data_IF_106932131747
#
_entry.id   IF_106932131747
#
_cell.length_a   1.000
_cell.length_b   1.000
_cell.length_c   1.000
_cell.angle_alpha   90.00
_cell.angle_beta   90.00
_cell.angle_gamma   90.00
#
_symmetry.space_group_name_H-M   'P 1'
#
loop_
_entity.id
_entity.type
_entity.pdbx_description
1 polymer ?
#
# COMPACT_ATOMS: atom_id res chain seq x y z
N UNK A 1 11.88 -14.94 41.69
CA UNK A 1 13.20 -15.32 40.46
C UNK A 1 12.33 -14.92 39.34
N UNK A 2 12.14 -13.67 38.80
CA UNK A 2 11.93 -13.03 37.94
C UNK A 2 12.88 -14.03 36.24
N UNK A 3 12.29 -14.17 35.26
CA UNK A 3 13.01 -13.92 33.96
C UNK A 3 12.45 -15.28 32.80
N UNK A 4 11.47 -15.27 32.19
CA UNK A 4 11.06 -15.32 30.97
C UNK A 4 10.53 -14.27 30.15
N UNK A 5 11.28 -12.79 29.79
CA UNK A 5 10.80 -12.15 28.73
C UNK A 5 11.82 -11.96 27.87
N UNK A 6 11.02 -12.94 27.20
CA UNK A 6 11.49 -13.30 25.37
C UNK A 6 10.32 -13.77 24.69
N UNK A 7 9.34 -13.08 25.15
CA UNK A 7 8.21 -13.66 23.95
C UNK A 7 8.45 -12.69 22.89
N UNK A 8 9.28 -12.90 21.84
CA UNK A 8 8.79 -11.50 20.62
C UNK A 8 8.35 -11.09 20.12
N UNK A 9 8.62 -9.74 20.30
CA UNK A 9 7.04 -8.67 20.02
C UNK A 9 6.73 -9.58 18.48
N UNK A 10 5.46 -9.98 18.31
CA UNK A 10 4.85 -10.61 16.92
C UNK A 10 5.04 -9.79 15.96
N UNK A 11 5.69 -10.13 15.33
CA UNK A 11 6.10 -9.55 14.08
C UNK A 11 4.37 -9.58 13.38
N UNK A 12 4.23 -8.73 12.87
CA UNK A 12 2.65 -8.64 12.34
C UNK A 12 2.62 -9.53 11.29
N UNK A 13 0.97 -10.12 11.25
CA UNK A 13 1.23 -11.73 10.02
C UNK A 13 1.03 -11.21 9.30
N UNK A 14 1.76 -11.51 8.14
CA UNK A 14 1.26 -10.84 6.49
C UNK A 14 0.31 -11.64 5.90
N UNK A 15 -0.67 -12.81 6.82
CA UNK A 15 -1.87 -12.93 6.48
C UNK A 15 -2.65 -12.37 6.85
N UNK A 16 -2.52 -11.86 7.39
CA UNK A 16 -3.39 -10.51 8.53
C UNK A 16 -3.49 -9.39 7.82
N UNK A 17 -2.45 -8.96 7.25
CA UNK A 17 -2.31 -8.14 6.13
C UNK A 17 -2.78 -7.84 4.73
N UNK A 18 -2.63 -9.04 4.33
CA UNK A 18 -3.24 -9.33 3.12
C UNK A 18 -5.17 -9.64 3.37
N UNK A 19 -5.24 -9.84 3.87
CA UNK A 19 -6.58 -10.06 4.57
C UNK A 19 -7.37 -8.77 4.32
N UNK A 20 -6.33 -7.62 4.96
CA UNK A 20 -7.25 -6.40 4.86
C UNK A 20 -6.62 -5.76 3.87
N UNK A 21 -6.00 -6.14 3.33
CA UNK A 21 -5.77 -5.75 2.15
C UNK A 21 -6.68 -5.90 0.72
N UNK A 22 -6.48 -7.10 0.78
CA UNK A 22 -8.12 -8.07 0.02
C UNK A 22 -9.12 -6.94 0.37
N UNK A 23 -9.55 -7.47 1.38
CA UNK A 23 -11.15 -6.76 2.01
C UNK A 23 -11.38 -4.92 1.42
N UNK A 24 -10.48 -4.60 1.66
CA UNK A 24 -10.03 -2.74 1.31
C UNK A 24 -10.18 -2.56 -0.26
N UNK A 25 -9.31 -3.86 -1.01
CA UNK A 25 -9.50 -3.53 -2.24
C UNK A 25 -10.83 -3.89 -3.28
N UNK A 26 -11.48 -5.02 -2.34
CA UNK A 26 -12.66 -5.67 -3.16
C UNK A 26 -13.70 -4.36 -3.00
N UNK A 27 -13.95 -3.43 -1.81
CA UNK A 27 -14.78 -2.51 -1.03
C UNK A 27 -14.81 -1.30 -2.36
N UNK A 28 -13.13 -1.13 -2.67
CA UNK A 28 -12.50 0.35 -2.59
C UNK A 28 -13.01 0.39 -4.15
N UNK A 29 -12.79 -0.40 -4.93
CA UNK A 29 -13.08 -0.68 -6.31
C UNK A 29 -14.68 -0.43 -6.90
N UNK A 30 -15.69 -0.77 -5.66
CA UNK A 30 -17.13 -0.79 -6.12
C UNK A 30 -17.39 0.48 -5.44
N UNK A 31 -17.12 1.46 -4.64
CA UNK A 31 -16.92 2.39 -4.28
C UNK A 31 -16.50 3.55 -5.15
N UNK A 32 -15.62 3.67 -5.56
CA UNK A 32 -15.04 4.32 -6.28
C UNK A 32 -14.84 3.83 -7.21
N UNK A 33 -15.47 3.68 -8.47
CA UNK A 33 -14.93 2.83 -9.44
C UNK A 33 -14.19 3.82 -11.05
N UNK A 34 -14.25 5.20 -10.24
CA UNK A 34 -13.04 6.31 -11.18
C UNK A 34 -12.92 7.46 -10.58
N UNK A 35 -12.79 7.42 -9.03
CA UNK A 35 -11.93 8.53 -8.63
C UNK A 35 -10.64 7.94 -7.67
N UNK A 36 -9.75 7.94 -8.22
CA UNK A 36 -8.40 7.30 -8.45
C UNK A 36 -7.72 7.80 -7.16
N UNK A 37 -7.52 9.33 -6.92
CA UNK A 37 -7.43 10.03 -5.90
C UNK A 37 -8.23 9.93 -4.35
N UNK A 38 -9.37 9.10 -4.24
CA UNK A 38 -9.76 9.18 -3.20
C UNK A 38 -9.76 7.77 -2.64
N UNK A 39 -9.37 6.87 -3.99
CA UNK A 39 -9.23 5.78 -3.53
C UNK A 39 -7.59 5.33 -2.70
N UNK A 40 -6.59 6.31 -2.73
CA UNK A 40 -4.82 6.34 -1.56
C UNK A 40 -5.58 6.51 -0.52
N UNK A 41 -6.12 7.61 0.01
CA UNK A 41 -6.84 8.07 1.11
C UNK A 41 -7.65 7.17 1.73
N UNK A 42 -9.20 6.77 1.00
CA UNK A 42 -9.65 6.02 1.67
C UNK A 42 -8.97 4.42 2.30
N UNK A 43 -8.74 3.87 1.13
CA UNK A 43 -7.55 2.67 1.45
C UNK A 43 -6.76 2.56 3.12
N UNK A 44 -6.11 3.85 2.62
CA UNK A 44 -5.00 4.14 3.91
C UNK A 44 -5.69 4.00 5.39
N UNK A 45 -7.10 5.15 5.02
CA UNK A 45 -7.76 4.92 6.28
C UNK A 45 -8.56 3.45 7.26
N UNK A 46 -9.04 2.89 6.07
CA UNK A 46 -9.84 1.59 6.33
C UNK A 46 -9.09 0.44 6.39
N UNK A 47 -7.76 0.50 5.62
CA UNK A 47 -6.21 -0.61 6.33
C UNK A 47 -5.82 -0.53 7.90
N UNK A 48 -6.07 1.25 8.04
CA UNK A 48 -5.49 1.68 9.75
C UNK A 48 -6.57 0.77 10.42
N UNK A 49 -7.84 1.10 10.49
CA UNK A 49 -9.17 1.18 10.88
C UNK A 49 -9.41 -0.42 11.49
N UNK A 50 -9.14 -1.51 10.30
CA UNK A 50 -9.04 -2.72 10.52
C UNK A 50 -8.21 -3.47 11.31
N UNK A 51 -6.56 -2.92 10.88
CA UNK A 51 -5.42 -3.29 11.81
C UNK A 51 -5.82 -2.72 13.33
N UNK A 52 -5.98 -1.45 13.79
CA UNK A 52 -6.99 -1.11 14.86
C UNK A 52 -7.98 -1.76 16.06
N UNK A 53 -8.71 -2.55 14.80
CA UNK A 53 -9.64 -3.73 15.07
C UNK A 53 -9.08 -4.81 15.83
N UNK A 54 -7.95 -5.29 15.00
CA UNK A 54 -7.46 -6.42 15.18
C UNK A 54 -6.41 -6.37 16.74
N UNK A 55 -6.36 -5.22 16.98
CA UNK A 55 -5.25 -5.13 18.12
C UNK A 55 -3.72 -4.59 17.82
N UNK A 56 -3.69 -4.34 16.61
CA UNK A 56 -2.33 -3.68 16.17
C UNK A 56 -2.08 -2.20 15.99
N UNK A 57 -0.68 -1.67 16.36
CA UNK A 57 -0.93 -0.27 16.48
C UNK A 57 -0.70 0.50 15.21
N UNK A 58 -1.17 1.05 14.78
CA UNK A 58 -1.37 1.48 13.02
C UNK A 58 -1.39 2.91 13.56
N UNK A 59 -0.81 3.48 12.30
CA UNK A 59 -0.08 5.10 12.20
C UNK A 59 -1.02 5.47 10.59
N UNK A 60 -1.08 6.36 10.60
CA UNK A 60 -1.71 7.00 9.23
C UNK A 60 -0.58 7.99 8.85
N UNK A 61 0.11 8.02 7.55
CA UNK A 61 1.42 8.62 7.40
C UNK A 61 0.75 9.14 5.52
N UNK A 62 1.18 10.44 5.57
CA UNK A 62 1.22 11.20 4.72
C UNK A 62 1.89 11.69 3.80
N UNK A 63 2.58 11.89 2.51
CA UNK A 63 4.01 12.39 2.16
C UNK A 63 4.03 12.05 0.63
N UNK A 64 5.03 11.45 0.30
CA UNK A 64 5.05 11.64 -1.66
C UNK A 64 5.39 10.29 -1.37
N UNK A 65 4.64 9.64 -2.73
CA UNK A 65 4.93 8.24 -3.29
C UNK A 65 5.55 7.90 -4.44
N UNK A 66 6.33 7.68 -5.48
CA UNK A 66 6.80 6.87 -5.95
C UNK A 66 6.89 5.16 -6.72
N UNK A 67 6.69 5.14 -7.90
CA UNK A 67 6.76 3.75 -8.28
C UNK A 67 7.53 3.18 -9.22
N UNK A 68 8.38 2.11 -9.84
CA UNK A 68 8.69 2.33 -11.26
C UNK A 68 7.48 1.58 -11.84
N UNK A 69 7.10 1.76 -12.74
CA UNK A 69 6.28 1.41 -13.94
C UNK A 69 6.98 0.51 -15.45
N UNK A 70 6.09 0.07 -16.11
CA UNK A 70 6.49 -0.28 -17.53
C UNK A 70 5.39 -0.84 -17.90
N UNK A 71 4.93 -0.72 -19.04
CA UNK A 71 4.34 -1.06 -20.10
C UNK A 71 4.07 -2.75 -20.76
N UNK A 72 2.67 -3.44 -20.42
CA UNK A 72 3.27 -4.92 -20.88
C UNK A 72 4.04 -5.53 -22.12
N UNK A 73 4.29 -4.41 -22.92
CA UNK A 73 5.34 -4.48 -23.84
C UNK A 73 7.00 -4.35 -23.73
N UNK A 74 6.96 -4.15 -22.39
CA UNK A 74 8.58 -3.30 -21.99
C UNK A 74 8.94 -2.38 -23.29
N UNK A 75 8.25 -2.23 -23.64
CA UNK A 75 8.28 -0.63 -24.80
C UNK A 75 9.53 0.80 -23.73
N UNK A 76 8.16 0.83 -22.13
CA UNK A 76 8.42 2.28 -21.72
C UNK A 76 8.31 1.99 -20.54
N UNK A 77 9.59 2.72 -19.73
CA UNK A 77 9.95 2.59 -18.36
C UNK A 77 9.76 3.70 -17.87
N UNK A 78 9.11 3.75 -16.99
CA UNK A 78 8.69 5.23 -15.82
C UNK A 78 8.81 5.08 -14.56
N UNK A 79 9.06 6.10 -13.82
CA UNK A 79 8.70 6.44 -12.33
C UNK A 79 7.32 6.99 -12.26
N UNK A 80 6.06 6.80 -12.05
CA UNK A 80 5.03 7.61 -11.62
C UNK A 80 4.58 7.87 -10.14
N UNK A 81 4.04 9.19 -9.57
CA UNK A 81 3.47 8.56 -8.24
C UNK A 81 2.32 9.29 -8.40
N UNK A 82 1.51 9.53 -6.84
CA UNK A 82 0.21 10.45 -7.61
C UNK A 82 0.31 11.78 -7.84
N UNK A 83 0.70 12.56 -8.91
CA UNK A 83 0.65 13.90 -9.07
C UNK A 83 -0.77 14.31 -9.44
N UNK A 84 -1.16 15.28 -9.02
CA UNK A 84 -2.23 16.49 -10.31
C UNK A 84 -1.37 17.52 -10.57
N UNK A 85 -2.04 18.09 -11.74
CA UNK A 85 -1.13 18.78 -12.68
C UNK A 85 -0.71 19.90 -12.29
N UNK A 86 -1.29 20.64 -10.89
CA UNK A 86 -0.71 21.70 -10.19
C UNK A 86 -0.24 21.87 -8.79
N UNK A 87 -1.19 20.51 -7.91
CA UNK A 87 -0.15 20.65 -6.51
C UNK A 87 0.53 19.43 -6.09
N UNK A 88 1.49 19.02 -5.90
CA UNK A 88 1.38 17.70 -5.40
C UNK A 88 0.48 17.06 -4.23
N UNK A 89 -0.18 16.18 -4.37
CA UNK A 89 -1.49 15.73 -4.18
C UNK A 89 -0.70 14.71 -2.99
N UNK A 90 -0.75 14.70 -1.48
CA UNK A 90 -0.46 13.95 -0.39
C UNK A 90 -0.68 12.28 -1.00
N UNK A 91 0.19 11.66 -0.99
CA UNK A 91 -0.58 10.54 -0.81
C UNK A 91 0.12 9.71 0.65
N UNK A 92 -1.20 8.79 1.09
CA UNK A 92 -1.25 8.18 2.13
C UNK A 92 -1.10 6.35 2.44
N UNK A 93 -0.51 6.18 3.57
CA UNK A 93 -0.31 4.91 3.42
C UNK A 93 -0.06 4.41 4.51
N UNK A 94 -0.42 3.30 5.56
CA UNK A 94 0.08 3.04 6.74
C UNK A 94 1.15 2.39 7.27
N UNK A 95 1.98 3.11 8.51
CA UNK A 95 2.86 2.35 9.34
C UNK A 95 2.29 1.40 10.57
N UNK A 96 2.74 0.03 10.34
CA UNK A 96 2.60 -0.96 11.55
C UNK A 96 3.20 -1.87 12.09
N UNK A 97 3.86 -2.25 13.56
CA UNK A 97 4.74 -2.90 13.88
C UNK A 97 6.01 -3.42 12.45
N UNK A 98 6.82 -1.99 12.53
CA UNK A 98 8.35 -1.73 11.65
C UNK A 98 7.73 -2.11 10.12
N UNK A 99 6.62 -1.88 9.81
CA UNK A 99 6.20 -1.80 8.20
C UNK A 99 5.42 -1.05 7.62
N UNK A 100 5.66 -1.10 6.75
CA UNK A 100 5.01 0.38 5.52
C UNK A 100 3.97 -0.79 4.81
N UNK A 101 2.59 -0.35 4.96
CA UNK A 101 1.09 -1.00 4.73
C UNK A 101 0.74 -0.36 3.55
N UNK A 102 0.70 -0.67 2.41
CA UNK A 102 -0.18 0.29 0.96
C UNK A 102 -0.22 -0.32 -0.24
N UNK A 103 -1.39 -0.18 -0.78
CA UNK A 103 -2.10 -0.94 -1.52
C UNK A 103 -2.25 -0.01 -3.02
N UNK A 104 -1.71 1.08 -2.66
CA UNK A 104 -1.59 2.07 -3.54
C UNK A 104 -0.53 1.82 -5.05
N UNK A 105 0.55 1.07 -4.63
CA UNK A 105 0.99 0.80 -6.14
C UNK A 105 0.33 0.14 -6.74
N UNK A 106 -0.01 -1.55 -6.26
CA UNK A 106 -1.18 -2.01 -7.22
C UNK A 106 -2.44 -0.79 -7.85
N UNK A 107 -3.00 0.05 -7.16
CA UNK A 107 -3.96 0.73 -7.74
C UNK A 107 -3.43 1.98 -8.27
N UNK A 108 -2.08 2.51 -8.66
CA UNK A 108 -1.30 3.25 -9.39
C UNK A 108 -1.67 2.87 -10.63
N UNK A 109 -2.11 1.77 -11.30
CA UNK A 109 -2.28 0.87 -13.46
C UNK A 109 -3.14 1.35 -13.10
N UNK A 110 -4.48 1.79 -12.50
CA UNK A 110 -5.62 2.05 -12.82
C UNK A 110 -5.80 3.38 -13.31
N UNK A 111 -5.00 4.23 -12.80
CA UNK A 111 -4.50 6.16 -12.72
C UNK A 111 -3.33 6.05 -13.87
N UNK A 112 -2.71 5.48 -14.44
CA UNK A 112 -1.78 6.10 -15.43
C UNK A 112 -2.60 6.27 -16.65
N UNK A 113 -1.81 7.27 -17.26
CA UNK A 113 -2.07 7.37 -18.72
C UNK A 113 -1.77 6.56 -19.83
N UNK A 114 -1.62 5.94 -19.66
CA UNK A 114 -1.10 4.39 -20.71
C UNK A 114 -1.27 2.85 -19.81
N UNK A 115 -1.92 1.81 -20.31
CA UNK A 115 -1.50 0.75 -19.36
C UNK A 115 -0.38 0.40 -19.32
N UNK A 116 -0.15 -0.16 -17.50
CA UNK A 116 0.93 -0.61 -17.28
C UNK A 116 1.11 -1.80 -16.50
N UNK A 117 2.03 -2.72 -16.54
CA UNK A 117 1.93 -3.90 -15.66
C UNK A 117 1.36 -3.55 -13.85
N UNK A 118 0.29 -4.45 -14.04
CA UNK A 118 0.15 -4.41 -12.52
C UNK A 118 1.29 -4.81 -11.02
N UNK A 119 0.82 -4.28 -10.22
CA UNK A 119 2.34 -3.81 -9.30
C UNK A 119 1.94 -4.81 -8.20
N UNK A 120 2.67 -5.34 -6.86
CA UNK A 120 2.28 -5.78 -6.09
C UNK A 120 1.35 -4.53 -4.83
N UNK A 121 0.96 -5.04 -4.00
CA UNK A 121 0.71 -4.38 -2.90
C UNK A 121 1.82 -4.19 -1.90
N UNK A 122 2.24 -3.59 -1.14
CA UNK A 122 3.27 -3.37 -0.19
C UNK A 122 2.90 -4.08 1.37
N UNK A 123 3.97 -4.73 1.65
CA UNK A 123 3.91 -4.92 3.83
C UNK A 123 4.95 -5.00 3.95
N UNK A 124 6.01 -3.77 3.55
CA UNK A 124 7.54 -3.64 3.69
C UNK A 124 8.13 -3.64 4.85
N UNK A 125 9.07 -4.65 5.31
CA UNK A 125 9.59 -4.62 6.17
C UNK A 125 10.57 -3.19 6.08
N UNK A 126 10.36 -2.08 7.33
CA UNK A 126 11.63 -0.79 7.19
C UNK A 126 12.69 -0.92 7.77
N UNK A 127 12.75 -2.41 7.84
CA UNK A 127 14.27 -2.63 8.97
C UNK A 127 15.14 -2.84 8.03
N UNK A 128 14.92 -3.04 6.79
CA UNK A 128 15.46 -3.41 5.31
C UNK A 128 15.36 -2.01 4.46
N UNK A 129 16.15 -1.74 3.75
CA UNK A 129 16.19 -0.42 2.73
C UNK A 129 15.23 -1.18 1.67
N UNK A 130 14.20 -0.11 1.54
CA UNK A 130 13.24 -0.21 0.29
C UNK A 130 14.27 -0.18 -1.26
N UNK A 131 13.54 -0.92 -2.08
CA UNK A 131 13.87 -1.12 -3.34
C UNK A 131 13.84 0.30 -4.55
N UNK A 132 14.69 0.63 -5.24
CA UNK A 132 14.55 1.69 -6.09
C UNK A 132 13.61 2.00 -6.59
N UNK A 133 12.59 0.81 -6.92
CA UNK A 133 10.90 0.45 -7.32
C UNK A 133 10.06 0.84 -6.75
N UNK A 134 10.43 1.21 -5.69
CA UNK A 134 9.47 2.38 -4.66
C UNK A 134 10.33 3.35 -3.77
N UNK A 135 9.39 4.59 -3.78
CA UNK A 135 9.83 5.51 -3.33
C UNK A 135 8.75 6.44 -2.28
N UNK A 136 9.11 6.35 -1.04
CA UNK A 136 8.27 6.89 -0.14
C UNK A 136 9.14 8.26 0.29
N UNK A 137 8.44 8.71 1.14
CA UNK A 137 9.26 10.01 1.88
C UNK A 137 8.06 10.71 2.56
N UNK A 138 7.83 10.41 4.04
CA UNK A 138 7.00 10.58 4.87
C UNK A 138 7.12 11.96 5.34
N UNK A 139 6.00 12.83 5.37
CA UNK A 139 5.99 14.16 5.11
C UNK A 139 5.34 14.44 6.88
N UNK A 140 4.00 13.47 7.05
CA UNK A 140 3.53 14.03 8.55
C UNK A 140 2.75 12.32 8.96
N UNK A 141 3.31 12.39 10.51
CA UNK A 141 2.68 10.85 11.16
C UNK A 141 1.28 11.49 11.62
N UNK A 142 -0.02 10.87 11.99
CA UNK A 142 -0.86 11.60 12.44
C UNK A 142 -1.83 10.99 13.53
N UNK A 143 -1.87 11.59 14.42
CA UNK A 143 -2.21 11.07 15.60
C UNK A 143 -3.42 10.32 15.51
N UNK A 144 -3.23 9.30 16.30
CA UNK A 144 -4.77 7.95 16.92
C UNK A 144 -5.80 8.42 16.69
N UNK A 145 -6.46 9.85 16.79
CA UNK A 145 -7.82 10.14 17.24
C UNK A 145 -7.94 10.68 15.73
N UNK A 146 -6.95 10.68 14.84
CA UNK A 146 -7.35 11.64 13.39
C UNK A 146 -8.13 11.44 12.63
N UNK A 147 -9.46 11.79 11.83
CA UNK A 147 -9.87 12.20 11.09
C UNK A 147 -9.63 12.11 9.67
N UNK A 148 -10.47 11.62 8.91
CA UNK A 148 -10.09 11.82 7.68
C UNK A 148 -10.01 13.20 7.11
N UNK A 149 -10.23 13.79 7.04
CA UNK A 149 -10.75 15.32 7.03
C UNK A 149 -11.58 15.89 7.97
N UNK A 150 -11.47 17.69 7.91
CA UNK A 150 -12.60 18.65 8.42
C UNK A 150 -13.67 18.74 8.02
N UNK A 151 -13.52 18.48 6.76
CA UNK A 151 -14.99 18.18 6.62
C UNK A 151 -15.82 17.05 7.12
N UNK A 152 -17.21 17.23 7.77
CA UNK A 152 -18.28 15.92 7.94
C UNK A 152 -18.21 15.25 7.17
N UNK A 153 -19.10 15.69 5.80
CA UNK A 153 -19.75 15.23 4.76
C UNK A 153 -18.63 13.85 4.53
N UNK A 154 -17.13 14.52 3.73
CA UNK A 154 -15.68 13.36 3.51
C UNK A 154 -15.94 12.21 4.55
N UNK A 155 -15.99 12.82 5.93
CA UNK A 155 -15.58 12.30 7.02
C UNK A 155 -16.55 10.70 7.39
N UNK A 156 -18.13 11.23 6.92
CA UNK A 156 -19.54 10.49 6.94
C UNK A 156 -19.14 9.31 6.29
N UNK A 157 -18.76 9.48 4.94
CA UNK A 157 -18.38 8.70 3.93
C UNK A 157 -16.72 7.89 3.87
N UNK A 158 -15.77 8.37 4.99
CA UNK A 158 -14.77 7.31 5.38
C UNK A 158 -15.69 6.20 5.93
N UNK A 159 -16.14 7.39 7.29
CA UNK A 159 -16.48 6.04 8.06
C UNK A 159 -17.41 4.85 7.75
N UNK A 160 -18.21 5.32 6.75
CA UNK A 160 -19.51 4.54 5.98
C UNK A 160 -18.37 3.60 5.20
N UNK A 161 -17.44 3.92 4.51
CA UNK A 161 -16.99 2.63 4.03
C UNK A 161 -15.98 1.87 5.03
N UNK A 162 -15.18 2.27 5.78
CA UNK A 162 -14.46 1.52 6.93
C UNK A 162 -15.94 0.51 7.67
N UNK A 163 -16.88 0.92 8.00
CA UNK A 163 -17.75 0.03 8.36
C UNK A 163 -18.25 -1.22 7.40
N UNK A 164 -18.12 -0.60 5.83
CA UNK A 164 -18.85 -1.53 4.82
C UNK A 164 -17.40 -3.20 4.79
N UNK A 165 -16.12 -2.08 5.40
CA UNK A 165 -15.14 -3.31 5.60
C UNK A 165 -14.95 -4.17 6.54
N UNK A 166 -15.22 -3.74 7.76
CA UNK A 166 -15.46 -3.96 8.97
C UNK A 166 -16.47 -5.33 8.87
N UNK A 167 -17.94 -4.97 8.63
CA UNK A 167 -19.07 -6.58 7.78
C UNK A 167 -18.59 -6.75 6.84
N UNK A 168 -17.56 -6.59 5.71
CA UNK A 168 -16.81 -8.05 5.23
C UNK A 168 -15.63 -8.48 5.65
N UNK A 169 -14.96 -8.19 6.77
CA UNK A 169 -14.38 -9.38 7.50
C UNK A 169 -14.83 -9.93 8.05
N UNK A 170 -16.00 -9.35 9.20
CA UNK A 170 -17.32 -10.37 9.63
C UNK A 170 -17.93 -11.56 8.84
N UNK A 171 -17.54 -10.94 7.45
CA UNK A 171 -18.89 -12.61 6.85
C UNK A 171 -17.86 -13.39 6.80
N UNK A 172 -18.37 -14.82 7.25
CA UNK A 172 -17.47 -15.87 6.70
C UNK A 172 -17.85 -16.43 5.57
N UNK A 173 -18.99 -15.71 4.93
CA UNK A 173 -18.98 -16.38 3.68
C UNK A 173 -18.33 -15.99 2.22
N UNK A 174 -18.03 -14.90 2.61
CA UNK A 174 -16.97 -14.22 1.46
C UNK A 174 -15.47 -14.13 1.81
N UNK A 175 -14.49 -14.71 0.76
CA UNK A 175 -12.93 -14.40 0.99
C UNK A 175 -12.49 -13.58 0.27
N UNK A 176 -12.43 -12.51 0.76
CA UNK A 176 -11.59 -11.97 -0.60
C UNK A 176 -10.47 -11.93 -0.76
N UNK A 177 -9.74 -11.93 -2.32
CA UNK A 177 -8.70 -11.95 -2.34
C UNK A 177 -7.84 -10.66 -3.17
N UNK A 178 -6.35 -10.79 -2.20
CA UNK A 178 -5.89 -9.33 -3.19
C UNK A 178 -5.60 -9.71 -4.47
N UNK A 179 -6.02 -9.17 -5.51
CA UNK A 179 -5.89 -9.26 -6.86
C UNK A 179 -4.03 -9.47 -7.23
N UNK A 180 -3.58 -9.26 -6.64
CA UNK A 180 -1.88 -9.06 -6.94
C UNK A 180 -1.38 -9.98 -5.06
N UNK A 181 0.00 -9.78 -5.79
CA UNK A 181 0.93 -10.53 -4.46
C UNK A 181 1.43 -8.99 -3.53
N UNK A 182 2.22 -9.94 -2.14
CA UNK A 182 2.28 -8.91 -1.57
C UNK A 182 3.42 -9.03 -1.18
N UNK A 183 4.18 -7.73 -1.56
CA UNK A 183 6.01 -7.44 -0.99
C UNK A 183 5.96 -7.16 -0.08
N UNK A 184 6.95 -7.53 0.79
CA UNK A 184 7.48 -7.98 2.39
C UNK A 184 8.92 -7.54 2.63
N UNK A 185 9.61 -7.81 1.74
CA UNK A 185 10.92 -7.95 1.44
C UNK A 185 11.69 -8.07 0.53
N UNK A 186 13.25 -7.96 0.45
CA UNK A 186 13.85 -8.42 -1.53
C UNK A 186 13.62 -9.91 -1.27
N UNK A 187 13.69 -10.98 -0.13
CA UNK A 187 13.05 -12.66 -0.80
C UNK A 187 11.52 -12.35 -1.40
N UNK A 188 10.67 -12.11 -0.87
CA UNK A 188 9.34 -12.01 -1.72
C UNK A 188 9.13 -11.41 -3.25
N UNK A 189 10.11 -10.30 -3.28
CA UNK A 189 10.64 -9.54 -5.60
C UNK A 189 11.67 -10.70 -5.47
N UNK A 190 12.21 -11.85 -5.03
CA UNK A 190 13.06 -12.70 -5.61
C UNK A 190 12.25 -13.44 -6.25
N UNK A 191 11.02 -14.13 -5.44
CA UNK A 191 11.05 -15.36 -5.30
C UNK A 191 9.43 -14.89 -6.55
N UNK A 192 8.67 -13.54 -6.64
CA UNK A 192 8.77 -12.86 -7.74
C UNK A 192 9.14 -12.94 -9.23
N UNK A 193 10.09 -12.63 -9.26
CA UNK A 193 11.23 -12.85 -10.20
C UNK A 193 11.36 -14.17 -10.77
N UNK A 194 11.79 -15.16 -9.87
CA UNK A 194 11.58 -16.56 -9.49
C UNK A 194 10.57 -17.29 -10.58
N UNK A 195 9.19 -16.48 -10.65
CA UNK A 195 7.93 -17.02 -11.21
C UNK A 195 7.51 -16.36 -12.42
N UNK A 196 8.61 -15.37 -13.00
CA UNK A 196 8.60 -14.65 -14.40
C UNK A 196 7.37 -13.51 -14.24
N UNK A 197 7.43 -13.16 -12.81
CA UNK A 197 6.16 -12.01 -12.76
C UNK A 197 6.73 -10.99 -13.63
N UNK A 198 6.22 -10.03 -14.42
CA UNK A 198 6.16 -9.21 -15.40
C UNK A 198 7.02 -7.84 -14.46
N UNK A 199 6.21 -7.76 -13.65
CA UNK A 199 6.71 -6.23 -12.99
C UNK A 199 7.94 -6.66 -12.48
N UNK A 200 8.27 -7.87 -11.21
CA UNK A 200 9.25 -7.87 -10.42
C UNK A 200 10.33 -8.16 -11.48
N UNK A 201 10.25 -8.67 -12.60
CA UNK A 201 11.54 -8.71 -13.85
C UNK A 201 11.94 -7.30 -14.32
N UNK A 202 11.27 -6.80 -14.44
CA UNK A 202 11.15 -5.09 -14.66
C UNK A 202 12.42 -4.10 -13.05
N UNK A 203 11.29 -4.43 -12.26
CA UNK A 203 11.81 -3.88 -11.27
C UNK A 203 13.09 -4.40 -10.70
N UNK A 204 13.66 -5.64 -11.36
CA UNK A 204 14.84 -5.94 -11.01
C UNK A 204 16.22 -5.23 -11.82
N UNK A 205 15.74 -5.30 -13.05
CA UNK A 205 16.52 -4.36 -14.22
C UNK A 205 16.49 -3.03 -13.88
N UNK A 206 15.70 -2.32 -13.58
CA UNK A 206 15.37 -1.18 -13.14
C UNK A 206 16.21 -0.52 -11.45
N UNK A 207 16.25 -2.12 -10.68
CA UNK A 207 17.08 -1.52 -9.19
C UNK A 207 19.02 -1.25 -9.78
N UNK A 208 19.33 -1.79 -11.29
CA UNK A 208 20.70 -1.73 -11.68
C UNK A 208 20.99 -0.20 -12.50
N UNK A 209 19.66 -0.20 -13.08
CA UNK A 209 19.74 1.42 -13.91
C UNK A 209 20.04 2.41 -12.72
N UNK A 210 18.79 2.08 -11.69
CA UNK A 210 18.79 3.37 -10.61
C UNK A 210 20.20 3.67 -10.03
N UNK A 211 20.97 3.09 -9.84
CA UNK A 211 22.36 3.17 -9.37
C UNK A 211 23.14 4.46 -9.85
N UNK A 212 22.62 4.75 -11.21
CA UNK A 212 23.15 5.76 -11.98
C UNK A 212 22.24 7.20 -12.37
N UNK A 213 21.26 7.02 -12.06
CA UNK A 213 20.07 7.79 -12.23
C UNK A 213 19.60 8.29 -11.27
N UNK A 214 19.56 9.95 -10.47
CA UNK A 214 18.88 10.68 -9.75
C UNK A 214 17.70 10.22 -9.71
N UNK A 215 17.01 9.89 -9.09
CA UNK A 215 15.51 9.34 -8.94
C UNK A 215 14.96 10.14 -7.87
N UNK A 216 13.58 10.36 -8.27
CA UNK A 216 12.45 11.86 -6.98
C UNK A 216 12.77 11.54 -5.68
N UNK A 217 12.86 12.80 -4.92
CA UNK A 217 13.12 12.83 -3.76
C UNK A 217 14.02 11.56 -3.24
#
# INVERSE_FOLDING_TARGET
MLASYGRWMSALDAALVEQVLAVVEALLCETFPDDFHRRCAFSAFAVRALLRDAGVDAVLVGGQFAAFVMTPDHGRLAVQGFRSSHDPHPHYWVEAEDRLIDLSPYLLAFGSDYPIVAMPALAWDMSAPLPSSFRYKAQQRYPADSRMSIDQKLCAQADAFVQSCRRLVADPAVTPRLPTWLATNYASLLAAVERDDAWACGARRFEQMAQNHPLPF
#
